data_IF_403448277851
#
_entry.id   IF_403448277851
#
_cell.length_a   1.000
_cell.length_b   1.000
_cell.length_c   1.000
_cell.angle_alpha   90.00
_cell.angle_beta   90.00
_cell.angle_gamma   90.00
#
_symmetry.space_group_name_H-M   'P 1'
#
loop_
_entity.id
_entity.type
_entity.pdbx_description
1 polymer ?
#
# COMPACT_ATOMS: atom_id res chain seq x y z
N UNK A 1 8.46 1.10 -20.50
CA UNK A 1 7.33 0.78 -19.04
C UNK A 1 8.35 -0.26 -17.61
N UNK A 2 7.92 0.50 -16.96
CA UNK A 2 9.06 0.24 -15.63
C UNK A 2 8.45 -1.58 -14.99
N UNK A 3 9.31 -2.20 -14.71
CA UNK A 3 9.17 -3.50 -14.23
C UNK A 3 8.24 -3.54 -13.39
N UNK A 4 7.77 -2.64 -12.64
CA UNK A 4 7.01 -2.62 -11.14
C UNK A 4 5.86 -2.31 -11.96
N UNK A 5 5.91 -1.29 -13.14
CA UNK A 5 4.07 -0.99 -13.57
C UNK A 5 3.92 -2.45 -14.50
N UNK A 6 4.72 -3.18 -14.79
CA UNK A 6 4.08 -4.15 -15.88
C UNK A 6 3.51 -5.14 -14.59
N UNK A 7 4.46 -5.74 -13.92
CA UNK A 7 4.06 -6.43 -12.94
C UNK A 7 2.40 -5.74 -11.99
N UNK A 8 2.20 -4.67 -11.61
CA UNK A 8 0.88 -4.09 -11.13
C UNK A 8 -0.28 -4.22 -12.44
N UNK A 9 0.25 -4.02 -13.32
CA UNK A 9 -1.19 -4.42 -14.83
C UNK A 9 -1.22 -5.50 -15.06
N UNK A 10 -0.28 -6.14 -15.14
CA UNK A 10 -0.62 -7.81 -15.10
C UNK A 10 -1.47 -8.70 -14.13
N UNK A 11 -1.19 -7.80 -12.45
CA UNK A 11 -1.82 -8.46 -11.46
C UNK A 11 -2.90 -8.01 -11.28
N UNK A 12 -3.64 -6.58 -11.81
CA UNK A 12 -5.18 -6.07 -11.46
C UNK A 12 -5.89 -6.61 -12.89
N UNK A 13 -5.15 -7.17 -14.27
CA UNK A 13 -5.93 -7.61 -15.13
C UNK A 13 -5.75 -9.08 -14.69
N UNK A 14 -5.43 -9.91 -14.08
CA UNK A 14 -5.76 -11.27 -13.77
C UNK A 14 -6.60 -11.38 -12.62
N UNK A 15 -5.83 -10.47 -11.38
CA UNK A 15 -7.11 -10.25 -10.77
C UNK A 15 -8.97 -9.85 -10.79
N UNK A 16 -9.13 -9.46 -11.62
CA UNK A 16 -10.23 -8.78 -12.02
C UNK A 16 -10.75 -7.76 -11.24
N UNK A 17 -10.07 -6.83 -10.62
CA UNK A 17 -10.47 -5.89 -9.07
C UNK A 17 -10.18 -4.28 -10.05
N UNK A 18 -11.60 -4.15 -10.04
CA UNK A 18 -11.32 -2.30 -10.41
C UNK A 18 -9.99 -1.62 -9.46
N UNK A 19 -8.96 -0.92 -10.00
CA UNK A 19 -8.34 -0.01 -8.87
C UNK A 19 -8.84 0.50 -8.06
N UNK A 20 -9.79 1.45 -8.77
CA UNK A 20 -10.65 2.54 -7.96
C UNK A 20 -11.22 1.75 -6.33
N UNK A 21 -11.56 0.01 -6.39
CA UNK A 21 -11.80 -0.35 -5.00
C UNK A 21 -10.60 -0.38 -4.25
N UNK A 22 -9.57 -0.42 -4.37
CA UNK A 22 -8.23 0.02 -3.48
C UNK A 22 -8.15 1.17 -2.36
N UNK A 23 -8.69 0.79 -0.82
CA UNK A 23 -8.15 2.09 0.20
C UNK A 23 -6.87 2.35 -0.31
N UNK A 24 -5.86 1.39 0.08
CA UNK A 24 -4.47 1.91 0.21
C UNK A 24 -3.39 0.79 -0.55
N UNK A 25 -1.70 1.01 -0.53
CA UNK A 25 -0.97 1.01 -0.79
C UNK A 25 -0.22 0.96 0.45
N UNK A 26 0.22 -0.65 0.95
CA UNK A 26 1.54 -0.76 2.11
C UNK A 26 2.62 -0.76 0.68
N UNK A 27 3.73 0.55 0.34
CA UNK A 27 4.49 0.99 -0.62
C UNK A 27 5.78 -0.31 -0.32
N UNK A 28 7.06 -0.81 -0.90
CA UNK A 28 7.98 -1.34 -0.16
C UNK A 28 8.65 0.13 0.26
N UNK A 29 8.72 1.22 0.08
CA UNK A 29 8.86 2.66 0.87
C UNK A 29 10.06 2.93 1.44
N UNK A 30 11.34 2.60 0.94
CA UNK A 30 12.49 2.57 1.74
C UNK A 30 13.14 4.02 1.66
N UNK A 31 12.40 4.93 1.61
CA UNK A 31 12.45 6.59 1.64
C UNK A 31 13.83 6.70 0.48
N UNK A 32 13.91 6.05 -0.63
CA UNK A 32 15.37 6.26 -1.56
C UNK A 32 14.91 7.30 -2.52
N UNK A 33 16.07 7.87 -2.55
CA UNK A 33 16.12 8.99 -3.32
C UNK A 33 15.64 8.73 -5.11
N UNK A 34 16.20 7.09 -5.25
CA UNK A 34 15.96 6.97 -6.27
C UNK A 34 14.51 5.70 -6.82
N UNK A 35 14.46 4.82 -5.84
CA UNK A 35 13.55 3.87 -5.58
C UNK A 35 11.90 4.59 -5.21
N UNK A 36 11.66 5.51 -4.22
CA UNK A 36 10.37 6.04 -4.21
C UNK A 36 9.97 6.64 -4.95
N UNK A 37 10.43 7.39 -6.11
CA UNK A 37 9.85 7.69 -7.50
C UNK A 37 9.37 6.65 -8.46
N UNK A 38 10.04 5.54 -8.91
CA UNK A 38 9.83 4.58 -9.48
C UNK A 38 8.71 4.01 -9.18
N UNK A 39 8.48 4.20 -7.87
CA UNK A 39 7.33 2.97 -7.04
C UNK A 39 6.39 3.78 -7.06
N UNK A 40 6.35 5.03 -6.90
CA UNK A 40 4.88 6.06 -6.76
C UNK A 40 4.24 6.25 -7.82
N UNK A 41 5.59 6.64 -9.07
CA UNK A 41 4.98 6.09 -10.58
C UNK A 41 4.70 5.24 -11.02
N UNK A 42 4.75 3.89 -10.97
CA UNK A 42 4.30 3.31 -11.43
C UNK A 42 2.64 2.41 -10.43
N UNK A 43 2.71 3.10 -9.03
CA UNK A 43 1.52 3.35 -8.39
C UNK A 43 0.46 4.33 -9.43
N UNK A 44 0.73 5.18 -9.69
CA UNK A 44 0.25 6.27 -10.08
C UNK A 44 -0.60 5.98 -11.79
N UNK A 45 0.75 5.60 -12.48
CA UNK A 45 0.27 5.06 -14.20
C UNK A 45 -0.65 4.26 -13.69
N UNK A 46 -0.88 3.29 -12.97
CA UNK A 46 -1.46 1.63 -13.16
C UNK A 46 -2.80 2.26 -12.42
N UNK A 47 -2.54 2.27 -11.32
CA UNK A 47 -4.04 2.39 -10.32
C UNK A 47 -4.72 3.84 -10.18
N UNK A 48 -4.20 5.05 -10.28
CA UNK A 48 -4.91 6.01 -10.29
C UNK A 48 -5.22 6.56 -11.61
N UNK A 49 -5.43 5.92 -12.46
CA UNK A 49 -6.19 6.20 -13.92
C UNK A 49 -7.74 6.15 -13.14
N UNK A 50 -8.25 7.72 -13.30
CA UNK A 50 -9.86 7.80 -13.33
C UNK A 50 -10.40 7.57 -11.97
N UNK A 51 -9.42 7.46 -11.18
CA UNK A 51 -9.44 7.72 -9.37
C UNK A 51 -10.63 9.04 -9.55
N UNK A 52 -11.58 9.54 -8.35
CA UNK A 52 -12.05 10.62 -7.97
C UNK A 52 -11.50 10.53 -6.55
N UNK A 53 -11.08 9.78 -5.86
CA UNK A 53 -10.21 10.40 -4.98
C UNK A 53 -8.48 9.76 -5.04
N UNK A 54 -8.14 10.15 -3.80
CA UNK A 54 -6.54 9.95 -3.77
C UNK A 54 -6.46 8.28 -3.47
N UNK A 55 -5.80 8.33 -4.02
CA UNK A 55 -5.02 6.85 -3.55
C UNK A 55 -4.40 6.81 -2.44
N UNK A 56 -4.69 6.59 -1.11
CA UNK A 56 -4.04 6.01 -0.17
C UNK A 56 -2.71 5.21 -0.10
N UNK A 57 -1.59 6.04 0.43
CA UNK A 57 0.06 4.76 0.85
C UNK A 57 0.17 5.25 1.87
N UNK A 58 1.16 4.23 2.03
CA UNK A 58 1.98 4.50 3.32
C UNK A 58 3.08 3.47 3.27
N UNK A 59 4.22 3.18 4.99
CA UNK A 59 4.70 2.11 4.33
C UNK A 59 5.64 1.80 6.46
N UNK A 60 5.51 0.79 6.69
CA UNK A 60 5.57 0.53 7.65
C UNK A 60 7.37 0.44 8.38
N UNK A 61 8.12 0.68 6.95
CA UNK A 61 9.40 0.81 7.50
C UNK A 61 9.41 2.16 8.29
N UNK A 62 9.10 2.81 7.96
CA UNK A 62 8.51 4.53 8.28
C UNK A 62 8.79 4.39 10.13
N UNK A 63 8.03 3.53 10.29
CA UNK A 63 7.36 2.82 11.83
C UNK A 63 8.51 2.10 12.79
N UNK A 64 9.27 1.14 11.98
CA UNK A 64 9.62 0.21 12.63
C UNK A 64 11.23 -0.47 11.33
N UNK A 65 11.81 0.73 10.88
CA UNK A 65 12.74 0.65 9.99
C UNK A 65 13.10 -1.08 8.57
N UNK A 66 13.81 -0.63 8.17
CA UNK A 66 13.67 -1.94 6.74
C UNK A 66 13.91 -3.29 7.52
N UNK A 67 13.19 -4.19 7.94
CA UNK A 67 13.02 -5.73 8.18
C UNK A 67 13.81 -6.49 6.76
N UNK A 68 14.25 -5.88 5.97
CA UNK A 68 15.19 -6.88 4.51
C UNK A 68 14.56 -7.50 4.14
N UNK A 69 14.73 -9.18 4.34
CA UNK A 69 13.83 -10.00 3.61
C UNK A 69 12.30 -10.49 4.36
N UNK A 70 12.38 -10.24 5.60
CA UNK A 70 11.15 -10.35 6.72
C UNK A 70 10.25 -8.83 6.14
N UNK A 71 10.34 -7.89 5.58
CA UNK A 71 9.67 -6.62 5.39
C UNK A 71 8.28 -7.36 4.66
N UNK A 72 8.27 -8.10 3.76
CA UNK A 72 6.82 -8.50 3.61
C UNK A 72 6.00 -8.89 5.01
N UNK A 73 6.49 -9.22 5.52
CA UNK A 73 5.79 -10.05 6.91
C UNK A 73 5.31 -8.93 7.73
N UNK A 74 6.14 -7.60 8.58
CA UNK A 74 5.89 -6.53 9.07
C UNK A 74 4.90 -5.73 8.19
N UNK A 75 5.33 -5.75 6.48
CA UNK A 75 4.18 -5.41 6.01
C UNK A 75 2.55 -5.97 6.38
N UNK A 76 2.46 -7.26 6.02
CA UNK A 76 0.94 -8.04 6.23
C UNK A 76 0.46 -7.59 7.43
N UNK A 77 1.56 -7.60 8.97
CA UNK A 77 1.16 -7.17 10.11
C UNK A 77 0.24 -6.13 10.22
N UNK A 78 1.08 -5.04 9.93
CA UNK A 78 0.17 -3.82 9.69
C UNK A 78 -1.15 -3.47 9.22
N UNK A 79 -1.10 -4.47 8.03
CA UNK A 79 -2.17 -4.62 6.95
C UNK A 79 -3.22 -5.23 8.14
N UNK A 80 -2.94 -6.60 8.73
CA UNK A 80 -4.11 -6.82 9.26
C UNK A 80 -4.01 -5.95 10.78
N UNK A 81 -3.51 -5.76 11.00
CA UNK A 81 -3.67 -4.44 11.99
C UNK A 81 -5.04 -3.50 11.72
N UNK A 82 -4.61 -3.14 10.20
CA UNK A 82 -5.64 -2.34 9.55
C UNK A 82 -6.78 -2.51 9.05
N UNK A 83 -7.28 -4.14 9.04
CA UNK A 83 -8.44 -4.91 9.13
C UNK A 83 -9.41 -4.75 10.78
N UNK A 84 -7.94 -5.19 11.51
CA UNK A 84 -8.82 -5.61 12.70
C UNK A 84 -9.54 -3.96 13.56
N UNK A 85 -8.78 -2.97 13.10
CA UNK A 85 -9.31 -2.01 14.09
C UNK A 85 -10.11 -0.91 12.86
N UNK A 86 -10.09 -1.67 11.61
CA UNK A 86 -10.66 -0.65 10.26
C UNK A 86 -9.86 1.10 10.14
N UNK A 87 -8.95 1.14 10.67
CA UNK A 87 -8.00 1.84 10.84
C UNK A 87 -6.50 2.32 10.12
N UNK A 88 -6.08 2.68 8.96
CA UNK A 88 -5.00 2.30 8.22
C UNK A 88 -4.05 3.45 9.57
N UNK A 89 -2.88 2.43 9.82
CA UNK A 89 -1.97 3.33 11.01
C UNK A 89 -0.98 4.56 9.83
N UNK A 90 -0.54 5.38 10.49
CA UNK A 90 0.09 6.35 9.88
C UNK A 90 1.22 6.56 9.90
N UNK A 91 2.16 6.71 8.67
CA UNK A 91 3.62 7.19 8.51
C UNK A 91 4.01 7.59 9.61
N UNK A 92 5.39 7.42 10.52
CA UNK A 92 5.95 8.39 10.57
C UNK A 92 7.06 9.44 10.47
N UNK A 93 7.39 10.15 10.27
CA UNK A 93 7.99 11.19 9.96
C UNK A 93 8.15 11.59 8.59
N UNK A 94 6.71 11.50 8.05
CA UNK A 94 6.26 12.59 7.11
C UNK A 94 6.16 13.53 7.13
N UNK A 95 6.50 15.09 6.76
CA UNK A 95 6.22 16.24 7.06
C UNK A 95 5.51 17.01 6.01
N UNK A 96 6.07 16.56 4.91
CA UNK A 96 5.59 17.11 3.06
C UNK A 96 5.60 16.33 2.07
N UNK A 97 4.81 15.87 1.05
CA UNK A 97 5.59 15.41 -0.10
C UNK A 97 6.68 15.66 -0.34
N UNK A 98 7.33 14.86 -1.33
CA UNK A 98 8.16 15.64 -2.44
C UNK A 98 8.05 16.20 -3.34
N UNK A 99 8.64 17.41 -3.57
CA UNK A 99 8.36 17.70 -4.70
C UNK A 99 8.95 17.04 -6.38
N UNK A 100 9.41 15.87 -6.50
CA UNK A 100 10.00 15.46 -6.98
C UNK A 100 9.11 13.99 -8.13
N UNK A 101 7.81 14.02 -6.96
CA UNK A 101 7.22 13.30 -7.48
C UNK A 101 5.64 13.90 -7.51
N UNK A 102 5.31 14.41 -8.73
CA UNK A 102 4.26 14.96 -9.53
C UNK A 102 2.60 14.15 -8.78
N UNK A 103 2.31 13.16 -8.89
CA UNK A 103 1.20 12.44 -8.11
C UNK A 103 1.23 12.29 -6.65
N UNK A 104 2.11 13.15 -5.65
CA UNK A 104 2.14 13.51 -4.42
C UNK A 104 1.95 14.86 -4.31
N UNK A 105 2.32 16.01 -4.69
CA UNK A 105 2.28 17.57 -4.98
C UNK A 105 1.08 17.19 -5.96
N UNK A 106 0.41 16.96 -6.60
CA UNK A 106 -1.17 16.99 -6.97
C UNK A 106 -2.00 16.43 -6.40
N UNK A 107 -1.94 15.33 -5.17
CA UNK A 107 -3.00 14.85 -4.43
C UNK A 107 -3.37 13.90 -4.88
N UNK A 108 -2.78 13.31 -6.22
CA UNK A 108 -3.54 12.13 -6.66
C UNK A 108 -3.65 11.08 -6.16
N UNK A 109 -2.60 10.77 -5.20
CA UNK A 109 -1.50 10.22 -4.59
C UNK A 109 -1.38 10.82 -2.98
N UNK A 110 -2.09 9.92 -1.82
CA UNK A 110 -2.17 10.61 -0.78
C UNK A 110 -0.91 10.14 0.40
N UNK A 111 0.03 10.43 0.86
CA UNK A 111 0.41 9.55 2.33
C UNK A 111 -0.70 9.91 3.29
N UNK A 112 -0.51 8.38 4.17
CA UNK A 112 -1.62 8.41 5.46
C UNK A 112 -0.65 8.98 6.46
N UNK A 113 -0.72 10.60 6.50
CA UNK A 113 0.03 11.12 8.09
C UNK A 113 -1.11 10.73 8.84
N UNK A 114 -2.10 10.42 9.30
CA UNK A 114 -2.79 10.15 10.57
C UNK A 114 -3.29 9.46 10.45
N UNK A 115 -4.41 8.58 10.88
CA UNK A 115 -4.76 7.11 10.89
C UNK A 115 -6.22 7.61 10.11
N UNK A 116 -6.39 6.77 9.10
CA UNK A 116 -7.65 6.65 8.09
C UNK A 116 -8.19 5.52 8.19
N UNK A 117 -9.72 5.75 7.86
CA UNK A 117 -10.71 4.98 7.72
C UNK A 117 -10.57 4.25 6.43
N UNK A 118 -10.73 2.81 6.55
CA UNK A 118 -10.68 1.79 5.47
C UNK A 118 -12.25 1.66 5.00
N UNK A 119 -12.76 1.47 3.49
CA UNK A 119 -13.81 2.01 3.09
C UNK A 119 -13.88 -0.05 2.26
N UNK A 120 -13.45 -0.10 1.50
CA UNK A 120 -13.45 -0.93 0.59
C UNK A 120 -13.33 -2.70 1.01
N UNK A 121 -12.31 -2.39 1.73
CA UNK A 121 -11.23 -3.68 2.93
C UNK A 121 -10.78 -3.81 1.44
N UNK A 122 -9.87 -3.25 0.62
CA UNK A 122 -9.11 -4.03 -0.34
C UNK A 122 -7.71 -3.45 -0.10
N UNK A 123 -6.62 -3.55 -0.14
CA UNK A 123 -5.18 -3.63 0.87
C UNK A 123 -3.82 -4.09 -0.27
N UNK A 124 -3.28 -3.46 -1.21
CA UNK A 124 -1.98 -3.87 -2.03
C UNK A 124 -1.20 -3.65 -0.99
N UNK A 125 0.13 -4.72 -1.49
CA UNK A 125 1.08 -4.82 -0.61
C UNK A 125 2.30 -4.77 -1.79
N UNK A 126 2.82 -4.14 -1.53
CA UNK A 126 4.55 -3.90 -2.34
C UNK A 126 5.87 -4.36 -1.84
N UNK A 127 6.56 -4.95 -2.17
CA UNK A 127 7.87 -6.23 -1.76
C UNK A 127 8.88 -6.01 -3.00
N UNK A 128 10.00 -5.28 -2.88
CA UNK A 128 10.83 -4.96 -4.18
C UNK A 128 11.71 -5.64 -3.35
N UNK A 129 13.03 -6.52 -4.00
CA UNK A 129 14.03 -6.86 -3.78
C UNK A 129 14.96 -5.96 -4.34
N UNK A 130 16.60 -5.78 -3.47
CA UNK A 130 17.38 -5.11 -4.17
C UNK A 130 18.06 -5.33 -5.49
N UNK A 131 17.62 -7.24 -5.23
CA UNK A 131 18.36 -8.00 -6.43
C UNK A 131 17.11 -7.79 -7.95
N UNK A 132 16.36 -7.18 -7.90
CA UNK A 132 15.30 -6.96 -8.92
C UNK A 132 14.58 -7.91 -9.10
N UNK A 133 14.02 -8.85 -7.78
CA UNK A 133 13.13 -9.87 -7.56
C UNK A 133 11.85 -8.62 -6.67
N UNK A 134 10.37 -8.87 -7.75
CA UNK A 134 9.27 -7.63 -7.67
C UNK A 134 8.10 -8.66 -6.85
N UNK A 135 7.63 -8.39 -5.65
CA UNK A 135 6.43 -9.36 -5.75
C UNK A 135 5.34 -8.10 -5.63
N UNK A 136 4.24 -8.41 -5.58
CA UNK A 136 2.35 -7.79 -5.42
C UNK A 136 1.82 -8.45 -4.77
N UNK A 137 0.83 -8.63 -3.56
CA UNK A 137 -0.16 -9.02 -2.73
C UNK A 137 -1.25 -7.74 -2.87
N UNK A 138 -2.57 -8.78 -3.15
CA UNK A 138 -3.90 -8.23 -2.63
C UNK A 138 -4.41 -8.89 -1.46
N UNK A 139 -4.58 -7.96 -0.53
CA UNK A 139 -5.18 -8.34 0.72
C UNK A 139 -7.03 -7.82 1.32
N UNK A 140 -8.09 -8.57 0.73
CA UNK A 140 -9.08 -8.62 1.07
C UNK A 140 -9.45 -8.73 2.50
N UNK A 141 -9.68 -7.48 3.09
CA UNK A 141 -10.47 -7.75 4.68
C UNK A 141 -11.88 -8.72 4.75
N UNK A 142 -12.36 -9.26 5.54
CA UNK A 142 -12.83 -10.46 6.01
C UNK A 142 -13.88 -9.26 7.05
N UNK A 143 -15.40 -9.14 6.37
CA UNK A 143 -16.04 -8.60 7.66
C UNK A 143 -16.92 -9.22 8.12
N UNK A 144 -16.64 -10.56 8.47
CA UNK A 144 -17.29 -11.45 9.29
C UNK A 144 -17.10 -11.04 10.48
N UNK A 145 -18.27 -11.01 11.49
CA UNK A 145 -18.46 -10.59 12.68
C UNK A 145 -18.04 -11.91 13.54
N UNK A 146 -17.08 -11.33 14.15
CA UNK A 146 -15.99 -12.65 15.72
C UNK A 146 -17.66 -13.29 16.01
N UNK A 147 -17.70 -14.59 15.82
CA UNK A 147 -18.79 -15.13 16.44
C UNK A 147 -18.18 -15.27 18.13
N UNK A 148 -19.20 -14.36 19.09
CA UNK A 148 -18.59 -14.71 20.44
C UNK A 148 -17.61 -13.66 21.11
N UNK A 149 -16.58 -12.91 20.63
CA UNK A 149 -16.02 -12.28 21.14
C UNK A 149 -14.71 -13.20 21.46
N UNK A 150 -14.70 -14.04 21.49
CA UNK A 150 -13.96 -15.07 21.60
C UNK A 150 -12.60 -15.41 20.66
N UNK A 151 -11.52 -16.07 20.84
CA UNK A 151 -10.53 -16.23 20.12
C UNK A 151 -10.72 -16.89 19.10
N UNK A 152 -10.07 -16.68 17.75
CA UNK A 152 -10.90 -17.40 16.70
C UNK A 152 -10.70 -18.82 16.72
N UNK A 153 -11.35 -19.76 16.42
CA UNK A 153 -11.41 -21.09 16.47
C UNK A 153 -11.55 -22.07 15.14
N UNK A 154 -10.63 -21.31 14.23
CA UNK A 154 -10.29 -21.23 12.87
C UNK A 154 -9.08 -22.02 13.02
#
# INVERSE_FOLDING_TARGET
MHVQSILLTEFYNECGILPSYLDYIETHGTATRAGDPVEVNAIHNVLCKNRKTPLMIGSVKSNLGHAEPASGFTQIAKVIIAFETGLIPPNMNYTSPRDDIDALVNGTIQVVAKEMPLKNGYIGINSFGFGGSNAHMLLKWNTKEKVNNGAPSD
#
